data_IF_605089870844
#
_entry.id   IF_605089870844
#
_cell.length_a   1.000
_cell.length_b   1.000
_cell.length_c   1.000
_cell.angle_alpha   90.00
_cell.angle_beta   90.00
_cell.angle_gamma   90.00
#
_symmetry.space_group_name_H-M   'P 1'
#
loop_
_entity.id
_entity.type
_entity.pdbx_description
1 polymer ?
#
# COMPACT_ATOMS: atom_id res chain seq x y z
N UNK A 1 -7.22 64.15 4.79
CA UNK A 1 -6.24 62.82 4.69
C UNK A 1 -6.24 61.80 6.21
N UNK A 2 -7.53 61.11 6.03
CA UNK A 2 -7.68 60.29 7.28
C UNK A 2 -7.51 58.66 6.90
N UNK A 3 -6.47 58.45 7.50
CA UNK A 3 -5.35 57.27 7.46
C UNK A 3 -6.15 56.18 7.94
N UNK A 4 -6.76 54.92 7.25
CA UNK A 4 -7.49 54.01 7.48
C UNK A 4 -6.75 53.07 8.71
N UNK A 5 -7.32 52.78 9.58
CA UNK A 5 -6.13 51.40 10.34
C UNK A 5 -6.06 50.02 9.57
N UNK A 6 -5.44 49.78 9.22
CA UNK A 6 -5.22 48.23 8.61
C UNK A 6 -5.23 47.36 9.54
N UNK A 7 -6.43 47.02 9.59
CA UNK A 7 -6.74 45.87 10.78
C UNK A 7 -6.18 44.70 10.07
N UNK A 8 -4.66 44.04 10.59
CA UNK A 8 -3.85 43.01 10.49
C UNK A 8 -5.19 42.03 10.26
N UNK A 9 -5.51 41.49 9.69
CA UNK A 9 -5.98 39.94 9.63
C UNK A 9 -5.00 38.65 10.55
N UNK A 10 -5.03 38.19 11.49
CA UNK A 10 -4.30 37.21 12.40
C UNK A 10 -4.49 36.38 10.67
N UNK A 11 -2.55 35.96 10.86
CA UNK A 11 -2.30 35.00 9.76
C UNK A 11 -2.93 33.34 9.96
N UNK A 12 -3.99 33.56 9.56
CA UNK A 12 -4.89 31.91 9.51
C UNK A 12 -4.01 30.89 9.86
N UNK A 13 -3.83 30.49 10.52
CA UNK A 13 -3.78 29.25 11.02
C UNK A 13 -4.46 28.12 10.32
N UNK A 14 -4.15 27.90 9.18
CA UNK A 14 -4.19 26.53 8.32
C UNK A 14 -3.23 25.90 8.19
N UNK A 15 -2.07 25.85 9.19
CA UNK A 15 -1.79 25.02 9.11
C UNK A 15 -0.85 23.87 9.97
N UNK A 16 -2.53 23.76 11.29
CA UNK A 16 -2.64 22.83 11.77
C UNK A 16 -3.75 22.06 11.95
N UNK A 17 -4.98 22.15 10.13
CA UNK A 17 -6.17 21.43 10.66
C UNK A 17 -5.99 20.19 9.46
N UNK A 18 -4.87 19.63 9.14
CA UNK A 18 -4.91 18.14 8.54
C UNK A 18 -3.72 17.87 8.43
N UNK A 19 -2.62 18.34 9.17
CA UNK A 19 -1.31 17.67 9.49
C UNK A 19 -1.43 16.86 10.61
N UNK A 20 -1.97 16.63 11.56
CA UNK A 20 -2.16 15.49 12.39
C UNK A 20 -2.80 14.51 11.94
N UNK A 21 -3.99 14.37 11.30
CA UNK A 21 -5.16 13.50 10.40
C UNK A 21 -4.30 12.82 9.50
N UNK A 22 -3.53 13.64 8.42
CA UNK A 22 -3.16 13.03 7.16
C UNK A 22 -2.14 11.99 7.61
N UNK A 23 -1.01 12.27 9.04
CA UNK A 23 0.06 12.03 9.62
C UNK A 23 -0.22 10.36 10.25
N UNK A 24 -1.72 10.56 11.09
CA UNK A 24 -2.23 9.43 11.38
C UNK A 24 -2.80 8.46 10.49
N UNK A 25 -3.39 8.81 8.63
CA UNK A 25 -3.55 8.00 8.14
C UNK A 25 -2.28 7.10 7.86
N UNK A 26 -0.92 8.12 7.08
CA UNK A 26 0.21 7.75 6.99
C UNK A 26 0.59 6.21 7.90
N UNK A 27 0.92 6.99 9.20
CA UNK A 27 1.02 5.93 10.04
C UNK A 27 0.18 4.69 10.37
N UNK A 28 -1.58 4.62 9.63
CA UNK A 28 -1.63 3.71 9.89
C UNK A 28 -1.55 2.45 9.00
N UNK A 29 -1.50 3.36 7.67
CA UNK A 29 -1.05 2.63 5.97
C UNK A 29 0.18 1.52 6.50
N UNK A 30 0.85 2.67 7.48
CA UNK A 30 2.51 1.69 7.42
C UNK A 30 2.45 0.43 8.21
N UNK A 31 1.41 0.40 9.57
CA UNK A 31 1.39 -0.31 10.39
C UNK A 31 0.87 -1.63 9.66
N UNK A 32 0.10 -1.61 8.44
CA UNK A 32 -0.81 -2.33 7.86
C UNK A 32 0.39 -3.18 7.00
N UNK A 33 1.21 -2.13 6.25
CA UNK A 33 2.30 -2.91 5.36
C UNK A 33 3.43 -3.74 5.98
N UNK A 34 3.47 -3.21 7.17
CA UNK A 34 4.21 -4.04 8.19
C UNK A 34 3.58 -5.45 8.50
N UNK A 35 2.35 -5.40 8.61
CA UNK A 35 1.45 -6.52 8.75
C UNK A 35 1.77 -7.33 7.67
N UNK A 36 1.31 -6.67 6.69
CA UNK A 36 1.48 -8.27 5.27
C UNK A 36 2.73 -8.23 5.09
N UNK A 37 3.60 -7.13 5.51
CA UNK A 37 5.19 -8.07 5.20
C UNK A 37 5.59 -8.94 5.93
N UNK A 38 4.99 -9.20 7.02
CA UNK A 38 5.07 -10.45 8.34
C UNK A 38 4.56 -11.82 7.94
N UNK A 39 3.41 -11.75 6.80
CA UNK A 39 2.52 -12.75 6.03
C UNK A 39 3.28 -13.51 5.42
N UNK A 40 4.19 -12.49 4.72
CA UNK A 40 4.82 -12.87 3.60
C UNK A 40 5.79 -14.26 4.00
N UNK A 41 5.51 -15.68 2.89
CA UNK A 41 6.52 -17.14 3.21
C UNK A 41 7.62 -16.35 3.30
N UNK A 42 8.27 -15.87 3.43
CA UNK A 42 10.05 -15.34 3.66
C UNK A 42 10.79 -15.24 4.83
N UNK A 43 11.80 -15.88 5.24
CA UNK A 43 12.29 -16.18 6.60
C UNK A 43 12.70 -14.59 7.24
N UNK A 44 12.97 -14.40 8.44
CA UNK A 44 12.38 -13.15 8.92
C UNK A 44 13.61 -11.71 8.49
N UNK A 45 15.25 -12.28 8.34
CA UNK A 45 15.89 -11.84 8.13
C UNK A 45 15.83 -11.11 6.33
N UNK A 46 14.97 -12.24 5.91
CA UNK A 46 15.10 -11.77 4.31
C UNK A 46 13.49 -10.29 4.49
N UNK A 47 13.01 -10.36 4.94
CA UNK A 47 11.74 -9.91 5.51
C UNK A 47 12.14 -8.01 5.64
N UNK A 48 12.94 -8.23 6.81
CA UNK A 48 13.71 -7.11 7.10
C UNK A 48 14.36 -5.81 6.43
N UNK A 49 14.68 -6.67 5.61
CA UNK A 49 15.61 -5.93 4.51
C UNK A 49 14.50 -5.08 2.96
N UNK A 50 13.32 -5.80 3.28
CA UNK A 50 12.57 -5.13 2.09
C UNK A 50 12.16 -3.83 2.39
N UNK A 51 12.05 -2.94 1.21
CA UNK A 51 11.69 -1.77 1.09
C UNK A 51 10.06 -1.72 1.14
N UNK A 52 9.38 -0.25 1.46
CA UNK A 52 8.07 -0.39 1.63
C UNK A 52 7.41 -0.90 -0.09
N UNK A 53 7.71 -0.50 -0.86
CA UNK A 53 7.93 -0.70 -2.46
C UNK A 53 7.62 -2.31 -2.56
N UNK A 54 9.01 -2.59 -2.05
CA UNK A 54 9.32 -4.07 -2.39
C UNK A 54 8.30 -5.26 -1.74
N UNK A 55 7.62 -5.10 -0.56
CA UNK A 55 6.58 -5.53 0.41
C UNK A 55 5.51 -5.31 -0.50
N UNK A 56 5.44 -3.70 -0.89
CA UNK A 56 4.16 -4.07 -1.87
C UNK A 56 4.12 -4.81 -3.35
N UNK A 57 5.03 -5.15 -3.99
CA UNK A 57 5.44 -6.12 -5.50
C UNK A 57 5.14 -6.94 -4.96
N UNK A 58 5.90 -7.81 -3.95
CA UNK A 58 5.99 -9.37 -3.56
C UNK A 58 4.78 -9.53 -3.14
N UNK A 59 4.06 -8.77 -2.53
CA UNK A 59 2.72 -9.27 -1.42
C UNK A 59 1.48 -9.30 -3.22
N UNK A 60 1.81 -8.92 -4.07
CA UNK A 60 0.59 -8.64 -5.13
C UNK A 60 1.43 -9.82 -5.56
N UNK A 61 2.68 -10.16 -6.08
CA UNK A 61 2.53 -11.36 -6.80
C UNK A 61 2.70 -12.37 -5.99
N UNK A 62 2.87 -12.38 -4.77
CA UNK A 62 1.99 -13.53 -3.95
C UNK A 62 0.65 -13.57 -4.25
N UNK A 63 0.00 -13.07 -3.75
CA UNK A 63 -1.54 -13.12 -4.06
C UNK A 63 -1.81 -13.54 -5.20
N UNK A 64 -1.48 -12.88 -6.51
CA UNK A 64 -1.61 -13.39 -8.12
C UNK A 64 -0.96 -14.72 -8.08
N UNK A 65 -0.08 -15.38 -7.71
CA UNK A 65 0.32 -16.55 -8.06
C UNK A 65 -0.62 -17.73 -6.79
N UNK A 66 -0.99 -17.25 -5.83
CA UNK A 66 -1.77 -18.34 -5.04
C UNK A 66 -3.27 -18.05 -5.56
N UNK A 67 -3.62 -17.27 -6.57
CA UNK A 67 -5.00 -16.71 -6.98
C UNK A 67 -4.60 -18.10 -8.37
N UNK A 68 -3.69 -18.23 -9.38
CA UNK A 68 -3.37 -19.16 -10.26
C UNK A 68 -3.51 -20.55 -9.66
N UNK A 69 -2.40 -20.64 -8.65
CA UNK A 69 -2.20 -22.04 -8.45
C UNK A 69 -3.60 -22.66 -7.57
N UNK A 70 -4.14 -21.86 -7.30
CA UNK A 70 -6.03 -22.38 -6.53
C UNK A 70 -6.56 -22.67 -7.79
N UNK A 71 -6.73 -21.94 -8.61
CA UNK A 71 -7.42 -22.13 -10.19
C UNK A 71 -6.88 -23.02 -10.64
N UNK A 72 -5.84 -23.70 -11.22
CA UNK A 72 -5.54 -24.96 -11.17
C UNK A 72 -5.66 -26.36 -10.86
N UNK A 73 -5.52 -26.18 -9.05
CA UNK A 73 -6.21 -27.05 -8.36
C UNK A 73 -7.75 -27.35 -8.99
N UNK A 74 -8.08 -26.15 -9.06
CA UNK A 74 -9.89 -25.99 -8.96
C UNK A 74 -10.23 -26.67 -10.67
N UNK A 75 -9.46 -25.79 -11.39
CA UNK A 75 -10.35 -26.63 -12.89
C UNK A 75 -9.62 -27.92 -13.29
N UNK A 76 -9.31 -28.62 -12.36
CA UNK A 76 -9.24 -30.14 -12.74
C UNK A 76 -10.26 -30.86 -12.60
N UNK A 77 -11.33 -29.86 -12.26
CA UNK A 77 -12.91 -30.19 -11.68
C UNK A 77 -13.57 -29.86 -13.22
N UNK A 78 -13.25 -28.87 -14.54
CA UNK A 78 -13.69 -28.48 -15.16
C UNK A 78 -12.41 -28.50 -16.83
N UNK A 79 -12.65 -29.32 -17.29
CA UNK A 79 -11.60 -28.56 -19.06
C UNK A 79 -12.09 -27.50 -19.27
N UNK A 80 -10.73 -26.51 -19.59
CA UNK A 80 -11.10 -25.60 -20.86
C UNK A 80 -10.03 -24.23 -20.65
N UNK A 81 -9.08 -24.39 -21.36
CA UNK A 81 -7.93 -23.30 -21.71
C UNK A 81 -7.35 -22.39 -20.20
N UNK A 82 -6.13 -23.18 -20.16
CA UNK A 82 -4.86 -22.40 -19.42
C UNK A 82 -4.97 -20.88 -20.05
N UNK A 83 -4.97 -19.64 -19.22
CA UNK A 83 -5.12 -18.02 -19.22
C UNK A 83 -3.27 -18.21 -19.26
N UNK A 84 -3.17 -17.16 -19.92
CA UNK A 84 -1.89 -16.63 -19.90
C UNK A 84 -0.90 -16.17 -19.23
N UNK A 85 -0.95 -17.39 -18.31
CA UNK A 85 -0.11 -17.08 -16.83
C UNK A 85 1.68 -16.96 -16.67
N UNK A 86 2.11 -16.62 -18.24
CA UNK A 86 3.30 -15.71 -18.69
C UNK A 86 3.95 -14.27 -18.44
N UNK A 87 2.88 -13.47 -18.20
CA UNK A 87 3.10 -12.06 -18.14
C UNK A 87 3.38 -11.84 -16.51
N UNK A 88 4.13 -11.96 -15.62
CA UNK A 88 3.82 -12.39 -14.51
C UNK A 88 5.20 -11.00 -13.81
N UNK A 89 5.91 -10.72 -14.54
CA UNK A 89 6.99 -9.77 -14.36
C UNK A 89 7.16 -8.86 -15.60
N UNK A 90 6.55 -8.45 -16.55
CA UNK A 90 6.87 -7.33 -17.62
C UNK A 90 6.13 -6.24 -16.82
#
# INVERSE_FOLDING_TARGET
MAMVPMEELPPADFDRSNKGASKQRRDQINAEISVMRDLLPLPESSRQRLSQLQVMSVSCVYIRKCNVLQNLFQCQSHEGELPEAVDFLQ
#
